data_IF_095758493949
#
_entry.id   IF_095758493949
#
_cell.length_a   1.000
_cell.length_b   1.000
_cell.length_c   1.000
_cell.angle_alpha   90.00
_cell.angle_beta   90.00
_cell.angle_gamma   90.00
#
_symmetry.space_group_name_H-M   'P 1'
#
loop_
_entity.id
_entity.type
_entity.pdbx_description
1 polymer ?
#
# COMPACT_ATOMS: atom_id res chain seq x y z
N UNK A 1 -1.59 15.13 18.29
CA UNK A 1 -2.69 15.83 17.29
C UNK A 1 -4.27 14.85 17.19
N UNK A 2 -3.51 13.56 16.64
CA UNK A 2 -5.04 12.96 16.61
C UNK A 2 -5.53 12.47 17.94
N UNK A 3 -4.90 12.01 19.01
CA UNK A 3 -5.84 11.48 20.15
C UNK A 3 -6.03 12.90 20.69
N UNK A 4 -5.72 14.25 20.41
CA UNK A 4 -6.56 15.77 21.05
C UNK A 4 -8.02 16.04 19.55
N UNK A 5 -8.09 15.66 18.93
CA UNK A 5 -9.40 15.58 17.59
C UNK A 5 -9.81 14.50 18.21
N UNK A 6 -9.44 13.12 18.25
CA UNK A 6 -10.55 12.25 18.81
C UNK A 6 -11.48 12.57 20.25
N UNK A 7 -10.02 13.14 21.21
CA UNK A 7 -10.58 13.53 22.74
C UNK A 7 -11.54 14.63 22.48
N UNK A 8 -11.74 15.39 21.88
CA UNK A 8 -12.86 16.58 20.95
C UNK A 8 -13.58 15.94 20.28
N UNK A 9 -14.17 14.84 19.63
CA UNK A 9 -15.16 14.12 19.20
C UNK A 9 -14.61 14.22 17.52
N UNK A 10 -13.88 15.05 17.14
CA UNK A 10 -13.70 15.39 15.74
C UNK A 10 -13.28 14.09 15.16
N UNK A 11 -13.86 13.20 13.71
CA UNK A 11 -13.36 12.75 12.53
C UNK A 11 -11.75 13.08 12.02
N UNK A 12 -11.13 12.24 11.53
CA UNK A 12 -9.65 12.67 11.68
C UNK A 12 -8.92 11.68 10.57
N UNK A 13 -8.80 12.52 9.71
CA UNK A 13 -7.39 12.01 8.59
C UNK A 13 -6.33 12.18 8.99
N UNK A 14 -5.54 11.22 9.01
CA UNK A 14 -4.16 10.94 8.87
C UNK A 14 -3.22 10.68 7.95
N UNK A 15 -2.12 11.92 7.42
CA UNK A 15 -1.58 10.74 6.20
C UNK A 15 -0.77 9.32 7.05
N UNK A 16 -0.01 8.67 5.69
CA UNK A 16 0.47 7.20 6.51
C UNK A 16 1.83 8.35 6.41
N UNK A 17 2.77 7.00 7.66
CA UNK A 17 2.30 6.23 8.13
C UNK A 17 1.53 6.71 9.56
N UNK A 18 0.34 6.13 10.39
CA UNK A 18 -0.56 6.30 10.87
C UNK A 18 0.14 7.07 12.20
N UNK A 19 1.32 6.00 12.27
CA UNK A 19 2.44 6.45 13.60
C UNK A 19 3.99 5.88 13.16
N UNK A 20 4.45 6.28 13.65
CA UNK A 20 5.66 5.72 13.77
C UNK A 20 5.88 4.39 14.27
N UNK A 21 5.46 4.13 15.70
CA UNK A 21 5.22 2.60 16.11
C UNK A 21 3.81 2.40 15.96
N UNK A 22 4.09 0.77 15.96
CA UNK A 22 2.44 0.18 16.32
C UNK A 22 2.21 0.42 17.44
N UNK A 23 2.52 0.05 18.65
CA UNK A 23 2.22 0.94 19.63
C UNK A 23 1.22 2.21 19.92
N UNK A 24 2.07 2.92 19.63
CA UNK A 24 1.06 4.53 19.10
C UNK A 24 0.01 4.52 18.23
N UNK A 25 0.45 3.80 16.84
CA UNK A 25 -0.99 3.25 16.00
C UNK A 25 -1.96 2.63 16.59
N UNK A 26 -1.76 1.82 17.68
CA UNK A 26 -3.12 1.25 18.33
C UNK A 26 -3.69 2.11 19.61
N UNK A 27 -2.70 2.78 20.17
CA UNK A 27 -3.45 3.72 20.89
C UNK A 27 -4.59 4.57 19.98
N UNK A 28 -3.92 5.33 18.93
CA UNK A 28 -4.94 5.99 17.78
C UNK A 28 -6.09 5.57 17.66
N UNK A 29 -6.18 3.94 17.17
CA UNK A 29 -6.99 3.06 16.79
C UNK A 29 -8.09 2.89 18.17
N UNK A 30 -7.36 2.34 19.01
CA UNK A 30 -8.57 2.22 20.17
C UNK A 30 -9.10 3.86 20.60
N UNK A 31 -8.56 4.53 20.56
CA UNK A 31 -9.22 6.15 20.94
C UNK A 31 -10.30 6.24 19.62
N UNK A 32 -10.01 6.03 18.95
CA UNK A 32 -10.64 6.34 17.70
C UNK A 32 -12.42 5.85 18.03
N UNK A 33 -12.25 3.99 17.83
CA UNK A 33 -13.12 3.35 17.91
C UNK A 33 -14.12 3.70 19.56
N UNK A 34 -13.04 3.91 20.76
CA UNK A 34 -14.21 4.53 21.84
C UNK A 34 -14.72 5.25 21.76
N UNK A 35 -14.60 6.96 21.08
CA UNK A 35 -14.76 7.53 20.99
C UNK A 35 -16.05 7.42 19.27
N UNK A 36 -16.20 6.43 19.06
CA UNK A 36 -16.89 6.20 17.76
C UNK A 36 -17.00 7.44 16.80
N UNK A 37 -15.68 7.92 16.71
CA UNK A 37 -15.38 8.91 15.41
C UNK A 37 -14.75 7.79 13.98
N UNK A 38 -15.31 8.48 12.74
CA UNK A 38 -14.78 8.25 11.63
C UNK A 38 -13.61 8.71 11.56
N UNK A 39 -12.59 7.61 10.59
CA UNK A 39 -11.19 7.95 10.70
C UNK A 39 -10.76 7.44 9.37
N UNK A 40 -9.50 7.80 8.66
CA UNK A 40 -9.08 7.84 7.74
C UNK A 40 -7.81 7.61 7.41
N UNK A 41 -6.86 6.84 7.30
CA UNK A 41 -5.22 6.93 6.77
C UNK A 41 -5.24 7.16 5.46
N UNK A 42 -4.29 7.98 5.19
CA UNK A 42 -3.66 8.75 3.47
C UNK A 42 -2.71 7.33 2.80
N UNK A 43 -3.79 6.10 2.46
CA UNK A 43 -3.38 5.33 1.52
C UNK A 43 -4.10 5.72 -0.09
N UNK A 44 -3.60 6.01 -0.09
CA UNK A 44 -4.19 6.69 -1.62
C UNK A 44 -4.57 6.27 -2.70
N UNK A 45 -3.44 5.55 -3.02
CA UNK A 45 -3.33 4.44 -4.27
C UNK A 45 -4.60 3.78 -3.99
N UNK A 46 -4.88 2.60 -2.91
CA UNK A 46 -6.15 2.47 -3.01
C UNK A 46 -7.41 2.66 -3.50
N UNK A 47 -7.36 4.31 -3.72
CA UNK A 47 -9.01 4.64 -4.43
C UNK A 47 -8.64 4.98 -5.95
N UNK A 48 -7.71 4.33 -6.42
CA UNK A 48 -7.83 4.03 -7.86
C UNK A 48 -8.71 3.22 -8.64
N UNK A 49 -9.26 3.89 -9.38
CA UNK A 49 -10.86 2.91 -9.59
C UNK A 49 -10.45 1.43 -9.82
N UNK A 50 -8.84 1.59 -10.57
CA UNK A 50 -8.61 -0.45 -11.49
C UNK A 50 -8.29 -1.17 -10.18
N UNK A 51 -8.03 -0.23 -8.79
CA UNK A 51 -7.90 -1.22 -7.57
C UNK A 51 -9.13 -1.75 -6.88
N UNK A 52 -10.53 -0.79 -6.99
CA UNK A 52 -11.53 -1.54 -6.98
C UNK A 52 -12.29 -2.39 -7.78
N UNK A 53 -12.16 -2.15 -8.91
CA UNK A 53 -12.05 -3.55 -10.15
C UNK A 53 -11.36 -4.31 -9.75
N UNK A 54 -10.05 -4.25 -9.49
CA UNK A 54 -9.42 -5.41 -9.26
C UNK A 54 -9.50 -6.31 -8.05
N UNK A 55 -10.36 -5.97 -6.82
CA UNK A 55 -11.13 -6.41 -5.71
C UNK A 55 -12.28 -7.12 -6.26
N UNK A 56 -13.13 -6.10 -7.36
CA UNK A 56 -14.25 -6.50 -7.65
C UNK A 56 -14.36 -7.91 -8.27
N UNK A 57 -13.13 -7.81 -8.93
CA UNK A 57 -12.55 -9.36 -10.52
C UNK A 57 -12.59 -10.62 -9.20
N UNK A 58 -11.76 -9.85 -7.99
CA UNK A 58 -11.49 -11.38 -6.86
C UNK A 58 -12.45 -11.64 -6.07
N UNK A 59 -13.18 -10.42 -5.67
CA UNK A 59 -14.61 -11.20 -4.84
C UNK A 59 -15.75 -11.71 -6.02
N UNK A 60 -15.82 -12.03 -6.66
CA UNK A 60 -16.54 -12.13 -7.83
C UNK A 60 -16.28 -13.65 -8.13
N UNK A 61 -15.26 -14.01 -8.20
CA UNK A 61 -14.96 -15.61 -7.45
C UNK A 61 -14.07 -16.06 -9.45
N UNK A 62 -14.14 -14.56 -10.40
CA UNK A 62 -13.59 -14.40 -11.70
C UNK A 62 -12.02 -15.34 -11.86
N UNK A 63 -11.33 -15.04 -10.77
CA UNK A 63 -9.49 -15.52 -10.60
C UNK A 63 -9.77 -17.11 -10.06
N UNK A 64 -10.50 -17.94 -9.43
CA UNK A 64 -10.95 -18.80 -9.08
C UNK A 64 -10.10 -18.57 -7.37
N UNK A 65 -9.34 -19.66 -7.17
CA UNK A 65 -8.90 -19.81 -5.72
C UNK A 65 -7.58 -19.29 -6.09
N UNK A 66 -7.28 -17.85 -5.29
CA UNK A 66 -5.79 -17.50 -5.12
C UNK A 66 -4.89 -18.10 -4.67
N UNK A 67 -3.88 -18.05 -5.11
CA UNK A 67 -2.63 -18.85 -5.13
C UNK A 67 -1.46 -18.08 -4.80
N UNK A 68 -1.35 -16.67 -5.50
CA UNK A 68 0.51 -15.56 -5.45
C UNK A 68 -0.17 -14.60 -5.94
N UNK A 69 0.48 -13.46 -5.35
CA UNK A 69 0.47 -12.20 -4.83
C UNK A 69 2.13 -11.93 -5.42
N UNK A 70 2.54 -10.82 -6.00
CA UNK A 70 3.60 -10.35 -6.11
C UNK A 70 3.43 -8.64 -6.15
N UNK A 71 4.04 -7.84 -5.58
CA UNK A 71 3.74 -6.58 -4.93
C UNK A 71 4.88 -5.83 -4.48
N UNK A 72 5.52 -4.64 -5.47
CA UNK A 72 6.40 -3.96 -5.17
C UNK A 72 6.28 -2.53 -5.25
N UNK A 73 7.26 -1.42 -4.66
CA UNK A 73 7.00 -0.39 -5.22
C UNK A 73 8.40 0.38 -5.02
N UNK A 74 8.94 0.57 -6.03
CA UNK A 74 10.18 1.12 -6.33
C UNK A 74 10.56 2.52 -6.95
N UNK A 75 10.88 2.95 -6.21
CA UNK A 75 11.67 4.98 -6.74
C UNK A 75 13.07 4.69 -6.45
N UNK A 76 13.38 6.03 -7.21
CA UNK A 76 15.45 6.71 -7.06
C UNK A 76 15.49 7.34 -6.28
N UNK A 77 14.62 7.76 -5.53
CA UNK A 77 14.03 9.22 -5.08
C UNK A 77 15.51 9.46 -3.53
N UNK A 78 16.08 8.73 -3.47
CA UNK A 78 17.32 7.90 -2.48
C UNK A 78 18.21 7.38 -2.90
N UNK A 79 18.41 7.27 -4.55
CA UNK A 79 20.04 6.49 -5.12
C UNK A 79 20.62 7.08 -5.04
N UNK A 80 20.96 8.11 -4.70
CA UNK A 80 22.23 9.26 -4.75
C UNK A 80 22.76 9.12 -3.07
N UNK A 81 23.95 8.87 -3.06
CA UNK A 81 24.57 8.05 -1.89
C UNK A 81 25.02 9.93 -0.81
N UNK A 82 25.49 10.67 -1.61
CA UNK A 82 25.59 12.30 -1.12
C UNK A 82 24.67 12.98 -1.16
N UNK A 83 23.06 12.57 -1.29
CA UNK A 83 21.80 12.98 -0.49
C UNK A 83 21.71 13.08 0.36
N UNK A 84 20.82 14.60 1.13
CA UNK A 84 21.78 14.49 2.47
C UNK A 84 20.25 14.07 3.13
N UNK A 85 20.15 13.36 4.53
CA UNK A 85 19.48 12.70 5.38
C UNK A 85 18.29 13.52 5.40
N UNK A 86 17.41 12.92 5.30
CA UNK A 86 15.59 13.68 6.03
C UNK A 86 15.06 12.01 6.97
N UNK A 87 13.64 13.31 7.28
CA UNK A 87 13.10 12.58 8.43
C UNK A 87 12.93 10.74 7.76
N UNK A 88 12.82 10.15 6.42
CA UNK A 88 12.57 9.02 6.04
C UNK A 88 13.63 8.37 6.60
N UNK A 89 15.20 8.28 6.43
CA UNK A 89 16.11 8.12 7.68
C UNK A 89 16.33 8.35 9.06
N UNK A 90 14.95 8.70 9.70
CA UNK A 90 14.55 8.38 11.28
C UNK A 90 14.56 6.97 12.03
N UNK A 91 15.61 6.62 12.89
CA UNK A 91 15.69 5.25 12.97
C UNK A 91 14.24 4.91 13.38
N UNK A 92 13.65 5.81 14.08
CA UNK A 92 11.61 5.90 14.56
C UNK A 92 10.66 5.74 13.43
N UNK A 93 10.72 4.93 13.02
CA UNK A 93 9.40 4.69 11.57
C UNK A 93 10.16 5.16 10.22
N UNK A 94 11.56 5.01 10.33
CA UNK A 94 12.00 5.41 8.68
C UNK A 94 12.38 4.09 7.97
N UNK A 95 12.50 4.38 6.70
CA UNK A 95 12.66 3.01 6.03
C UNK A 95 12.19 2.94 4.34
N UNK A 96 12.62 2.12 3.94
CA UNK A 96 12.11 2.26 2.35
C UNK A 96 10.70 0.89 2.72
N UNK A 97 11.06 0.22 3.45
CA UNK A 97 9.51 -0.52 3.71
C UNK A 97 8.66 0.04 4.89
N UNK A 98 8.63 1.21 5.37
CA UNK A 98 7.61 2.05 5.65
C UNK A 98 7.71 3.07 5.08
N UNK A 99 8.63 3.62 4.35
CA UNK A 99 7.64 4.30 3.68
C UNK A 99 6.82 3.93 2.00
N UNK A 100 7.61 2.87 1.10
CA UNK A 100 6.84 2.31 0.17
C UNK A 100 6.52 0.91 0.50
N UNK A 101 6.96 0.10 1.03
CA UNK A 101 6.52 -1.23 1.57
C UNK A 101 5.24 -1.15 2.26
N UNK A 102 4.80 -0.07 2.62
CA UNK A 102 3.70 -0.29 3.94
C UNK A 102 2.50 0.17 2.79
N UNK A 103 2.80 1.08 1.43
CA UNK A 103 1.52 0.76 0.27
C UNK A 103 1.47 -0.50 -0.33
N UNK A 104 2.43 -1.39 -0.14
CA UNK A 104 2.53 -2.54 -1.16
C UNK A 104 1.54 -3.73 0.24
N UNK A 105 1.40 -3.10 1.22
CA UNK A 105 1.44 -4.04 2.07
C UNK A 105 -0.45 -3.81 2.47
N UNK A 106 -0.61 -2.12 2.24
CA UNK A 106 -1.85 -2.53 2.24
C UNK A 106 -2.45 -2.49 1.09
N UNK A 107 -1.95 -2.54 -0.14
CA UNK A 107 -2.30 -3.23 -1.37
C UNK A 107 -2.41 -4.95 -1.49
N UNK A 108 -2.10 -5.30 -0.61
CA UNK A 108 -2.30 -6.50 -0.24
C UNK A 108 -3.51 -7.17 0.92
N UNK A 109 -3.53 -6.73 1.84
CA UNK A 109 -4.46 -6.67 2.24
C UNK A 109 -6.22 -6.13 2.19
N UNK A 110 -6.23 -4.80 1.15
CA UNK A 110 -6.76 -4.33 0.41
C UNK A 110 -7.54 -5.39 -0.12
N UNK A 111 -6.60 -6.38 -1.29
CA UNK A 111 -7.31 -6.91 -2.63
C UNK A 111 -6.89 -8.75 -1.71
N UNK A 112 -6.78 -8.71 -1.14
CA UNK A 112 -6.46 -10.98 -0.57
C UNK A 112 -6.69 -10.45 0.76
N UNK A 113 -6.98 -9.82 1.74
CA UNK A 113 -7.32 -9.71 3.41
C UNK A 113 -6.12 -9.94 3.82
N UNK A 114 -5.96 -10.59 5.74
CA UNK A 114 -5.00 -10.32 6.22
C UNK A 114 -4.05 -11.25 6.11
N UNK A 115 -2.79 -11.20 6.14
CA UNK A 115 -1.80 -11.46 6.29
C UNK A 115 -1.41 -12.09 7.25
N UNK A 116 -1.03 -13.22 7.79
CA UNK A 116 -0.94 -13.86 8.67
C UNK A 116 0.14 -14.57 9.20
N UNK A 117 1.64 -14.53 8.14
CA UNK A 117 2.72 -15.09 8.97
C UNK A 117 3.64 -13.92 7.59
N UNK A 118 4.60 -13.45 7.92
CA UNK A 118 5.93 -12.50 7.13
C UNK A 118 6.97 -13.60 7.77
N UNK A 119 8.11 -13.35 6.38
CA UNK A 119 9.61 -13.85 7.04
C UNK A 119 10.51 -12.45 5.70
N UNK A 120 10.96 -11.56 6.67
CA UNK A 120 11.41 -10.01 6.26
C UNK A 120 13.09 -10.41 5.87
N UNK A 121 13.45 -9.29 4.57
CA UNK A 121 15.02 -9.15 4.12
C UNK A 121 14.83 -7.80 4.38
N UNK A 122 15.50 -6.64 5.23
CA UNK A 122 15.82 -5.42 5.12
C UNK A 122 17.20 -5.31 5.17
N UNK A 123 17.43 -4.67 4.02
CA UNK A 123 18.86 -3.94 4.03
C UNK A 123 19.54 -2.38 3.69
N UNK A 124 20.26 -2.28 4.48
CA UNK A 124 20.70 -0.73 4.29
C UNK A 124 21.91 -0.40 3.48
N UNK A 125 22.04 0.20 2.00
CA UNK A 125 22.81 -0.32 1.28
C UNK A 125 23.38 0.99 1.17
N UNK A 126 23.04 2.30 1.68
CA UNK A 126 23.59 3.64 1.61
C UNK A 126 24.14 3.42 3.51
N UNK A 127 24.75 2.91 4.01
CA UNK A 127 25.44 3.19 5.59
C UNK A 127 25.79 4.66 5.98
N UNK A 128 26.19 5.68 4.87
CA UNK A 128 26.32 6.65 5.28
C UNK A 128 25.90 8.08 4.34
N UNK A 129 24.90 9.05 5.01
CA UNK A 129 24.70 10.19 3.98
C UNK A 129 25.07 11.66 4.85
N UNK A 130 25.16 12.51 3.89
CA UNK A 130 25.38 13.94 4.44
C UNK A 130 24.37 14.14 5.58
N UNK A 131 25.16 15.23 6.58
CA UNK A 131 24.27 15.54 7.29
C UNK A 131 23.92 17.18 6.78
N UNK A 132 24.53 17.56 5.75
CA UNK A 132 24.11 18.79 5.37
C UNK A 132 25.08 19.41 6.06
N UNK A 133 25.73 19.76 6.94
CA UNK A 133 26.92 20.59 7.51
C UNK A 133 28.72 19.86 7.52
N UNK A 134 28.33 19.29 6.00
CA UNK A 134 29.90 18.95 6.02
C UNK A 134 30.34 17.76 6.30
N UNK A 135 29.72 17.12 7.27
CA UNK A 135 29.51 16.12 8.13
C UNK A 135 28.85 14.68 7.65
N UNK A 136 28.78 13.80 8.08
CA UNK A 136 28.01 12.46 7.77
C UNK A 136 27.13 12.04 9.12
N UNK A 137 25.84 11.54 8.62
CA UNK A 137 25.38 10.69 9.28
C UNK A 137 25.42 9.31 8.90
N UNK A 138 25.26 8.22 9.98
CA UNK A 138 25.38 6.57 9.98
C UNK A 138 23.64 6.54 9.63
N UNK A 139 23.46 5.97 8.84
CA UNK A 139 21.88 5.76 8.06
C UNK A 139 22.10 3.95 9.05
N UNK A 140 20.58 3.75 9.90
CA UNK A 140 20.16 2.44 10.65
C UNK A 140 19.40 1.72 9.39
N UNK A 141 18.22 2.02 9.21
CA UNK A 141 16.95 2.19 8.16
C UNK A 141 17.47 1.40 6.47
N UNK A 142 16.59 0.66 6.73
CA UNK A 142 16.60 -0.18 5.45
C UNK A 142 16.20 0.88 3.92
N UNK A 143 17.09 0.73 3.32
CA UNK A 143 17.11 1.15 1.45
C UNK A 143 15.85 0.17 0.52
N UNK A 144 16.38 -0.86 1.19
CA UNK A 144 15.38 -2.22 0.76
C UNK A 144 14.45 -2.63 1.51
N UNK A 145 13.35 -2.83 1.50
CA UNK A 145 12.80 -3.78 2.44
C UNK A 145 12.10 -4.95 1.67
N UNK A 146 11.81 -5.72 2.18
CA UNK A 146 11.46 -7.24 1.36
C UNK A 146 10.61 -7.96 2.27
N UNK A 147 9.76 -9.05 1.91
CA UNK A 147 9.02 -9.61 2.48
C UNK A 147 8.55 -11.08 2.00
N UNK A 148 8.27 -12.03 2.16
CA UNK A 148 7.75 -13.62 2.03
C UNK A 148 6.57 -13.64 3.08
N UNK A 149 4.96 -13.27 2.38
CA UNK A 149 4.21 -13.50 3.07
C UNK A 149 3.33 -14.71 3.25
N UNK A 150 2.02 -14.76 4.01
CA UNK A 150 1.25 -15.85 4.02
C UNK A 150 -0.08 -15.56 4.45
N UNK A 151 -1.10 -14.90 3.63
CA UNK A 151 -2.23 -14.93 3.30
C UNK A 151 -3.18 -16.13 4.46
N UNK A 152 -4.39 -15.12 5.06
CA UNK A 152 -5.09 -16.10 5.69
C UNK A 152 -6.01 -16.85 4.88
N UNK A 153 -6.10 -16.76 3.57
CA UNK A 153 -6.76 -17.34 2.62
C UNK A 153 -6.17 -18.64 2.14
N UNK A 154 -4.82 -18.76 2.67
CA UNK A 154 -3.56 -19.52 2.00
C UNK A 154 -2.82 -19.00 0.78
N UNK A 155 -3.09 -18.56 0.29
CA UNK A 155 -2.41 -17.46 -0.75
C UNK A 155 -0.84 -17.14 -0.46
N UNK A 156 0.16 -16.77 -0.67
CA UNK A 156 1.14 -16.62 -0.77
C UNK A 156 2.23 -15.68 -1.75
N UNK A 157 3.11 -14.47 -0.86
CA UNK A 157 3.28 -13.91 -2.03
C UNK A 157 4.42 -13.07 -1.16
N UNK A 158 5.10 -12.15 -2.18
CA UNK A 158 6.27 -11.34 -2.40
C UNK A 158 5.98 -10.17 -2.26
N UNK A 159 6.72 -9.13 -1.19
CA UNK A 159 6.62 -7.71 -1.30
C UNK A 159 7.75 -7.22 -0.98
N UNK A 160 7.97 -5.33 -1.86
CA UNK A 160 9.56 -5.13 -1.99
C UNK A 160 8.68 -3.73 -1.87
N UNK A 161 9.70 -3.30 -0.99
CA UNK A 161 9.63 -1.71 -0.85
C UNK A 161 10.92 -1.30 -0.86
N UNK A 162 11.74 -0.73 -2.42
CA UNK A 162 12.84 -0.35 -2.85
C UNK A 162 12.66 1.63 -3.07
N UNK A 163 13.69 2.01 -2.62
CA UNK A 163 13.85 3.62 -2.92
C UNK A 163 15.19 4.07 -3.61
N UNK A 164 15.34 3.18 -3.91
CA UNK A 164 17.13 3.60 -4.50
C UNK A 164 17.02 2.39 -5.91
N UNK A 165 16.00 2.46 -6.07
CA UNK A 165 15.61 1.89 -7.73
C UNK A 165 16.23 2.35 -8.98
N UNK A 166 17.69 3.11 -9.22
CA UNK A 166 17.66 3.91 -10.34
C UNK A 166 17.05 3.81 -11.28
N UNK A 167 16.74 4.84 -12.02
CA UNK A 167 15.15 4.92 -12.84
C UNK A 167 13.74 4.88 -12.81
N UNK A 168 13.54 3.97 -11.87
CA UNK A 168 12.15 3.86 -11.02
C UNK A 168 11.46 5.68 -10.70
N UNK A 169 10.71 6.05 -10.84
CA UNK A 169 10.12 7.02 -10.56
C UNK A 169 8.64 6.88 -9.65
N UNK A 170 8.23 5.81 -10.21
CA UNK A 170 6.57 5.51 -9.61
C UNK A 170 6.33 4.30 -10.20
N UNK A 171 6.94 3.14 -9.43
CA UNK A 171 7.05 1.70 -10.01
C UNK A 171 5.95 1.24 -8.59
N UNK A 172 4.48 1.29 -8.15
CA UNK A 172 4.18 0.88 -7.43
C UNK A 172 3.04 -0.39 -7.99
N UNK A 173 3.39 -1.42 -8.36
CA UNK A 173 2.90 -3.21 -9.23
C UNK A 173 2.44 -3.86 -8.40
N UNK A 174 1.24 -4.49 -8.85
CA UNK A 174 0.75 -5.60 -8.33
C UNK A 174 0.81 -6.73 -9.25
N UNK A 175 0.83 -8.28 -8.94
CA UNK A 175 0.20 -9.43 -10.11
C UNK A 175 -0.33 -10.32 -8.60
N UNK A 176 -1.11 -10.52 -9.27
CA UNK A 176 -2.33 -11.88 -8.44
C UNK A 176 -2.60 -12.70 -9.74
N UNK A 177 -2.51 -14.17 -9.00
CA UNK A 177 -2.82 -15.55 -9.59
C UNK A 177 -3.56 -16.18 -9.06
N UNK A 178 -4.68 -16.65 -9.75
CA UNK A 178 -5.36 -17.48 -9.28
C UNK A 178 -5.58 -18.78 -10.14
N UNK A 179 -6.54 -20.01 -9.89
CA UNK A 179 -6.43 -21.03 -10.51
C UNK A 179 -7.51 -20.84 -12.22
N UNK A 180 -7.91 -19.60 -11.98
CA UNK A 180 -8.69 -19.65 -13.78
C UNK A 180 -8.07 -18.36 -14.18
N UNK A 181 -7.55 -17.13 -13.48
CA UNK A 181 -7.06 -16.15 -13.95
C UNK A 181 -5.92 -15.33 -13.28
N UNK A 182 -5.44 -13.94 -13.81
CA UNK A 182 -4.59 -13.46 -13.20
C UNK A 182 -4.97 -11.86 -13.54
N UNK A 183 -4.66 -11.45 -12.67
CA UNK A 183 -4.32 -10.02 -12.51
C UNK A 183 -2.91 -8.92 -12.89
N UNK A 184 -2.84 -8.04 -13.51
CA UNK A 184 -1.76 -7.02 -13.31
C UNK A 184 -1.86 -5.76 -13.45
N UNK A 185 -1.39 -4.86 -12.46
CA UNK A 185 -1.41 -3.80 -12.47
C UNK A 185 0.37 -2.72 -12.28
N UNK A 186 0.04 -1.79 -12.76
CA UNK A 186 1.25 -1.03 -12.48
C UNK A 186 1.03 0.62 -12.50
N UNK A 187 1.62 1.37 -11.72
CA UNK A 187 0.81 3.15 -11.35
C UNK A 187 1.69 3.83 -12.27
N UNK A 188 2.62 3.02 -13.01
CA UNK A 188 3.19 4.13 -14.48
C UNK A 188 2.44 4.13 -15.16
N UNK A 189 1.11 3.44 -15.23
CA UNK A 189 0.16 2.84 -16.13
C UNK A 189 -0.91 2.72 -15.44
N UNK A 190 -1.54 3.69 -14.18
CA UNK A 190 -2.79 3.57 -13.22
C UNK A 190 -3.97 3.90 -13.81
N UNK A 191 -4.55 3.87 -15.02
CA UNK A 191 -5.40 3.91 -15.56
C UNK A 191 -5.71 2.87 -16.29
N UNK A 192 -5.05 1.76 -16.39
CA UNK A 192 -5.42 0.11 -17.06
C UNK A 192 -5.12 -0.38 -15.98
N UNK A 193 -6.37 -1.38 -16.41
CA UNK A 193 -5.62 -3.28 -15.58
C UNK A 193 -5.52 -3.82 -16.12
N UNK A 194 -4.51 -4.77 -16.37
CA UNK A 194 -4.63 -6.40 -16.86
C UNK A 194 -5.08 -7.80 -16.32
N UNK A 195 -6.39 -8.07 -17.28
CA UNK A 195 -6.42 -9.35 -16.85
C UNK A 195 -6.64 -10.95 -18.04
N UNK A 196 -6.08 -11.73 -17.01
CA UNK A 196 -6.23 -12.88 -17.95
C UNK A 196 -6.81 -14.08 -17.25
N UNK A 197 -7.92 -14.82 -18.40
CA UNK A 197 -8.71 -16.02 -18.51
C UNK A 197 -8.50 -17.15 -18.43
N UNK A 198 -8.48 -18.36 -17.61
CA UNK A 198 -8.08 -19.57 -18.66
C UNK A 198 -9.21 -19.71 -19.14
N UNK A 199 -10.82 -19.36 -18.99
CA UNK A 199 -11.47 -19.40 -19.82
C UNK A 199 -11.88 -19.31 -21.66
N UNK A 200 -10.96 -18.40 -21.66
CA UNK A 200 -10.30 -17.69 -23.28
C UNK A 200 -10.42 -18.75 -23.87
N UNK A 201 -10.84 -18.43 -25.28
CA UNK A 201 -10.32 -19.55 -26.30
C UNK A 201 -9.40 -20.23 -25.98
N UNK A 202 -8.24 -20.76 -26.56
CA UNK A 202 -7.29 -21.82 -26.49
C UNK A 202 -6.17 -21.38 -27.76
N UNK A 203 -5.52 -20.65 -27.78
CA UNK A 203 -4.50 -19.75 -28.54
C UNK A 203 -4.91 -18.05 -29.19
N UNK A 204 -6.04 -17.55 -27.78
CA UNK A 204 -6.36 -16.47 -28.12
C UNK A 204 -5.74 -16.01 -26.71
N UNK A 205 -5.56 -16.90 -25.59
CA UNK A 205 -5.52 -16.41 -24.16
C UNK A 205 -4.11 -15.00 -24.11
N UNK A 206 -4.38 -14.18 -23.48
CA UNK A 206 -3.19 -13.23 -22.98
C UNK A 206 -4.30 -12.15 -22.64
N UNK A 207 -3.09 -11.49 -21.80
CA UNK A 207 -3.30 -10.50 -20.74
C UNK A 207 -4.28 -9.33 -21.44
N UNK A 208 -5.53 -9.23 -21.68
CA UNK A 208 -6.34 -8.62 -21.81
C UNK A 208 -6.20 -7.04 -21.20
N UNK A 209 -6.21 -5.79 -22.00
CA UNK A 209 -5.89 -4.49 -21.21
C UNK A 209 -7.61 -3.90 -21.14
N UNK A 210 -7.94 -3.23 -19.72
CA UNK A 210 -8.98 -2.82 -19.26
C UNK A 210 -9.01 -1.59 -19.38
N UNK A 211 -9.34 -0.80 -19.84
CA UNK A 211 -8.89 0.91 -19.84
C UNK A 211 -9.92 1.58 -18.71
N UNK A 212 -9.66 2.25 -17.45
CA UNK A 212 -10.51 3.15 -16.59
C UNK A 212 -11.13 3.90 -17.82
N UNK A 213 -13.00 3.48 -17.50
CA UNK A 213 -13.65 4.31 -18.37
C UNK A 213 -15.23 5.10 -16.80
N UNK A 214 -16.17 5.74 -17.24
CA UNK A 214 -17.46 5.99 -16.10
C UNK A 214 -17.68 4.53 -15.88
N UNK A 215 -17.70 3.62 -16.47
CA UNK A 215 -18.65 2.36 -15.25
C UNK A 215 -17.99 2.11 -14.12
N UNK A 216 -16.38 2.90 -13.99
CA UNK A 216 -15.43 1.97 -13.00
C UNK A 216 -15.34 3.35 -12.18
N UNK A 217 -16.09 3.15 -11.05
CA UNK A 217 -16.37 4.15 -9.94
C UNK A 217 -15.23 4.37 -9.01
N UNK A 218 -14.86 5.82 -8.16
CA UNK A 218 -15.76 6.72 -9.04
C UNK A 218 -14.83 7.75 -10.14
N UNK A 219 -14.78 6.53 -11.53
CA UNK A 219 -13.80 7.79 -12.38
C UNK A 219 -14.69 8.86 -13.12
N UNK A 220 -16.46 7.95 -13.56
CA UNK A 220 -17.34 8.91 -13.60
C UNK A 220 -17.03 10.67 -13.13
N UNK A 221 -17.36 10.14 -11.88
CA UNK A 221 -16.95 11.81 -11.39
C UNK A 221 -16.19 12.88 -11.83
N UNK A 222 -15.10 12.11 -12.19
CA UNK A 222 -13.82 13.12 -12.80
C UNK A 222 -13.40 13.09 -14.53
N UNK A 223 -14.09 11.90 -14.99
CA UNK A 223 -14.16 11.95 -16.48
C UNK A 223 -15.41 11.07 -17.20
N UNK A 224 -15.53 12.62 -18.09
CA UNK A 224 -17.02 11.77 -18.85
C UNK A 224 -16.71 10.59 -19.55
N UNK A 225 -15.77 10.18 -20.06
CA UNK A 225 -15.61 9.75 -21.25
C UNK A 225 -14.40 8.41 -21.19
N UNK A 226 -13.96 7.49 -20.98
CA UNK A 226 -13.16 6.45 -21.90
C UNK A 226 -11.46 7.26 -22.17
N UNK A 227 -10.47 7.12 -21.83
CA UNK A 227 -9.48 7.90 -22.23
C UNK A 227 -8.69 9.07 -21.69
N UNK A 228 -9.65 9.93 -21.23
CA UNK A 228 -9.54 11.22 -20.15
C UNK A 228 -8.37 10.98 -19.34
N UNK A 229 -8.58 10.03 -18.26
CA UNK A 229 -7.62 9.33 -17.30
C UNK A 229 -7.28 10.38 -16.48
N UNK A 230 -7.26 9.86 -15.39
CA UNK A 230 -7.13 10.40 -13.72
C UNK A 230 -5.44 10.59 -13.56
N UNK A 231 -5.51 11.45 -12.90
CA UNK A 231 -4.00 11.91 -12.10
C UNK A 231 -4.09 11.79 -10.68
N UNK A 232 -2.56 11.72 -10.25
CA UNK A 232 -2.44 11.34 -8.80
C UNK A 232 -3.24 11.89 -8.17
N UNK A 233 -2.87 13.64 -8.33
CA UNK A 233 -4.05 14.52 -7.19
C UNK A 233 -5.29 14.00 -7.26
N UNK A 234 -6.36 13.53 -8.34
CA UNK A 234 -7.62 12.64 -8.51
C UNK A 234 -7.76 11.73 -7.45
N UNK A 235 -6.92 11.09 -7.24
CA UNK A 235 -6.40 9.96 -6.00
C UNK A 235 -6.63 10.54 -4.47
N UNK A 236 -6.24 11.54 -4.94
CA UNK A 236 -6.54 12.62 -3.12
C UNK A 236 -7.88 13.46 -3.15
N UNK A 237 -8.21 14.00 -3.75
CA UNK A 237 -9.41 14.27 -3.79
C UNK A 237 -10.88 12.96 -3.89
N UNK A 238 -10.54 11.50 -4.75
CA UNK A 238 -11.29 10.50 -4.35
C UNK A 238 -10.62 9.96 -2.86
N UNK A 239 -9.73 10.19 -2.18
CA UNK A 239 -9.26 10.00 -0.50
C UNK A 239 -10.14 10.60 0.25
N UNK A 240 -10.30 12.27 0.15
CA UNK A 240 -11.11 13.26 0.72
C UNK A 240 -12.65 12.75 0.66
N UNK A 241 -13.35 12.38 -0.44
CA UNK A 241 -14.44 12.19 -0.78
C UNK A 241 -14.94 10.86 -0.04
N UNK A 242 -14.20 9.82 -0.24
CA UNK A 242 -14.61 8.89 0.39
C UNK A 242 -14.92 8.75 1.91
N UNK A 243 -13.42 9.72 2.82
CA UNK A 243 -13.95 10.18 3.96
C UNK A 243 -15.14 10.58 4.30
N UNK A 244 -15.48 11.67 3.53
CA UNK A 244 -16.73 13.17 3.94
C UNK A 244 -17.89 11.56 3.64
N UNK A 245 -17.92 11.08 2.94
CA UNK A 245 -18.97 10.07 2.16
C UNK A 245 -19.18 9.01 3.86
N UNK A 246 -17.82 8.76 4.29
CA UNK A 246 -17.98 7.61 5.99
C UNK A 246 -18.67 8.61 6.68
N UNK A 247 -18.28 10.13 6.99
CA UNK A 247 -18.92 10.58 7.80
C UNK A 247 -20.40 10.73 7.80
N UNK A 248 -20.55 11.02 6.63
CA UNK A 248 -21.87 10.85 6.30
C UNK A 248 -22.99 10.02 6.68
N UNK A 249 -22.05 8.58 6.63
CA UNK A 249 -22.94 7.29 7.00
C UNK A 249 -23.18 6.89 5.58
N UNK A 250 -22.86 7.78 4.07
CA UNK A 250 -22.91 6.93 2.71
C UNK A 250 -22.46 5.72 2.65
N UNK A 251 -21.52 5.48 2.78
CA UNK A 251 -20.24 4.16 2.95
C UNK A 251 -19.98 3.92 4.00
N UNK A 252 -19.05 3.00 3.97
CA UNK A 252 -17.68 2.41 5.10
C UNK A 252 -16.64 3.27 5.16
N UNK A 253 -16.25 3.39 6.38
CA UNK A 253 -14.29 3.86 6.40
C UNK A 253 -14.23 2.88 5.53
N UNK A 254 -12.83 3.99 4.12
CA UNK A 254 -12.22 2.43 3.34
C UNK A 254 -10.90 2.36 3.94
N UNK A 255 -10.06 2.79 4.61
CA UNK A 255 -9.02 2.81 5.13
C UNK A 255 -8.56 3.37 6.47
N UNK A 256 -9.76 2.50 7.45
CA UNK A 256 -9.48 3.58 8.94
C UNK A 256 -8.14 3.37 10.39
N UNK A 257 -8.48 3.60 11.23
CA UNK A 257 -6.89 3.53 11.73
C UNK A 257 -6.69 1.88 12.08
N UNK A 258 -7.80 1.47 12.82
CA UNK A 258 -7.44 -0.20 12.71
C UNK A 258 -6.66 -0.69 11.77
N UNK A 259 -6.68 -0.73 10.14
CA UNK A 259 -6.10 -1.19 8.99
C UNK A 259 -4.87 -0.13 9.28
N UNK A 260 -4.92 0.92 9.29
CA UNK A 260 -3.46 1.53 9.77
C UNK A 260 -2.92 1.34 10.57
N UNK A 261 -2.99 1.11 11.50
CA UNK A 261 -2.51 -0.40 12.94
C UNK A 261 -1.92 -1.59 12.48
N UNK A 262 -2.68 -2.04 11.75
CA UNK A 262 -1.87 -3.53 11.01
C UNK A 262 -1.13 -2.85 10.32
N UNK A 263 -0.94 -1.89 9.10
CA UNK A 263 0.04 -2.07 8.32
C UNK A 263 1.01 -1.99 8.98
N UNK A 264 1.00 -0.78 10.10
CA UNK A 264 2.20 -0.91 11.02
C UNK A 264 2.71 -2.07 12.01
N UNK A 265 1.93 -2.47 12.17
CA UNK A 265 2.05 -4.14 12.82
C UNK A 265 3.21 -5.05 12.24
N UNK A 266 2.67 -4.85 10.92
CA UNK A 266 3.00 -5.72 9.41
C UNK A 266 4.96 -5.13 9.25
N UNK A 267 4.80 -3.99 9.22
CA UNK A 267 5.97 -3.25 9.16
C UNK A 267 7.18 -3.50 10.04
N UNK A 268 6.56 -3.51 11.80
CA UNK A 268 7.79 -4.04 12.74
C UNK A 268 7.78 -5.34 12.35
N UNK A 269 6.93 -6.24 12.43
CA UNK A 269 7.31 -7.79 12.26
C UNK A 269 8.33 -7.84 11.23
N UNK A 270 7.85 -7.66 10.07
CA UNK A 270 9.12 -7.53 8.60
C UNK A 270 10.31 -7.10 9.12
N UNK A 271 10.67 -6.27 9.74
CA UNK A 271 11.60 -5.52 10.38
C UNK A 271 12.16 -6.53 11.54
N UNK A 272 11.60 -7.06 12.16
CA UNK A 272 11.84 -8.71 13.53
C UNK A 272 12.51 -9.45 13.36
N UNK A 273 11.65 -9.88 12.12
CA UNK A 273 11.77 -10.82 10.78
C UNK A 273 12.98 -11.35 10.35
N UNK A 274 12.98 -9.98 9.85
CA UNK A 274 14.84 -9.96 9.07
C UNK A 274 15.87 -9.74 10.21
N UNK A 275 16.00 -9.51 11.24
CA UNK A 275 16.81 -9.39 11.99
C UNK A 275 17.18 -10.88 12.90
N UNK A 276 15.96 -11.68 12.96
CA UNK A 276 15.76 -12.84 13.77
C UNK A 276 15.99 -13.78 12.56
N UNK A 277 16.05 -13.56 11.32
CA UNK A 277 15.65 -14.55 10.42
C UNK A 277 14.60 -15.78 9.94
N UNK A 278 13.95 -15.70 10.81
CA UNK A 278 13.04 -16.59 10.99
C UNK A 278 11.20 -15.73 10.64
N UNK A 279 10.46 -16.95 10.27
CA UNK A 279 9.01 -16.24 10.26
C UNK A 279 7.93 -16.04 11.31
N UNK A 280 7.77 -15.06 11.40
CA UNK A 280 6.82 -14.14 12.32
C UNK A 280 5.47 -14.39 12.04
N UNK A 281 4.48 -14.62 13.02
CA UNK A 281 3.15 -14.33 12.82
C UNK A 281 2.70 -13.07 13.13
N UNK A 282 1.77 -12.81 12.42
CA UNK A 282 0.87 -11.65 12.53
C UNK A 282 0.00 -10.97 13.79
#
# INVERSE_FOLDING_TARGET
MALAAIAAGKHVYCEKPLAPLAADAFELAKAAKAAGVKTQVGFNYLCNPMFRLARDIINSGELGEIRGFRGLHAEDYMADANGPVTFRHDALGGGALADLGSHVLATAEFLLGPISRVMGDCVTVIPKRSDGNGGHKKIEVDDIGRAFVRFENGASGSIEGNWISTGRKMQHDFEIYGSKGALSFTQERFNELHFYSTEDTSGRRGFRRIEAAPDHEPYGSFCVAPGHQLGFNDLKAIEIADFINAIADVQAEPFNFERGYRIQTLVEKINKSSTEGKWLKV
#
